data_IF_869741219084
#
_entry.id   IF_869741219084
#
_cell.length_a   1.000
_cell.length_b   1.000
_cell.length_c   1.000
_cell.angle_alpha   90.00
_cell.angle_beta   90.00
_cell.angle_gamma   90.00
#
_symmetry.space_group_name_H-M   'P 1'
#
loop_
_entity.id
_entity.type
_entity.pdbx_description
1 polymer ?
#
# COMPACT_ATOMS: atom_id res chain seq x y z
N UNK A 1 25.57 -5.60 -0.28
CA UNK A 1 24.92 -5.97 1.32
C UNK A 1 24.23 -4.09 1.47
N UNK A 2 23.26 -3.76 1.58
CA UNK A 2 23.13 -2.30 1.57
C UNK A 2 22.75 -2.10 3.43
N UNK A 3 23.32 -1.48 4.49
CA UNK A 3 22.87 -1.58 5.56
C UNK A 3 22.73 -0.26 5.70
N UNK A 4 21.86 -0.14 6.55
CA UNK A 4 21.63 1.71 7.35
C UNK A 4 22.85 2.12 7.76
N UNK A 5 23.15 3.34 7.51
CA UNK A 5 24.64 4.18 8.17
C UNK A 5 24.11 4.00 9.53
N UNK A 6 25.59 4.10 10.80
CA UNK A 6 25.39 4.38 12.09
C UNK A 6 24.85 5.28 12.73
N UNK A 7 23.97 5.06 13.59
CA UNK A 7 23.61 6.04 14.69
C UNK A 7 24.25 7.50 14.30
N UNK A 8 25.76 7.07 14.66
CA UNK A 8 26.37 8.58 14.91
C UNK A 8 27.43 9.37 13.99
N UNK A 9 26.90 8.50 12.64
CA UNK A 9 27.43 9.29 11.50
C UNK A 9 26.52 10.19 11.07
N UNK A 10 26.96 10.82 10.55
CA UNK A 10 26.23 12.00 9.90
C UNK A 10 24.82 11.81 8.34
N UNK A 11 26.01 10.94 8.24
CA UNK A 11 24.51 10.07 7.00
C UNK A 11 23.41 9.86 7.69
N UNK A 12 23.65 9.09 8.42
CA UNK A 12 22.13 8.59 9.25
C UNK A 12 21.34 9.88 9.51
N UNK A 13 21.83 10.80 10.48
CA UNK A 13 21.29 12.21 11.00
C UNK A 13 20.57 12.62 10.03
N UNK A 14 21.46 12.78 8.78
CA UNK A 14 20.05 13.74 7.17
C UNK A 14 19.62 12.14 6.42
N UNK A 15 19.58 11.06 6.82
CA UNK A 15 18.64 9.98 6.57
C UNK A 15 17.87 10.41 7.37
N UNK A 16 17.39 10.37 8.82
CA UNK A 16 16.60 10.84 9.72
C UNK A 16 15.83 12.02 9.50
N UNK A 17 16.17 12.98 9.57
CA UNK A 17 15.66 14.20 9.40
C UNK A 17 15.47 14.32 8.08
N UNK A 18 15.66 13.39 6.72
CA UNK A 18 14.78 13.34 5.67
C UNK A 18 13.32 12.71 5.62
N UNK A 19 12.92 11.45 6.52
CA UNK A 19 11.98 10.86 6.97
C UNK A 19 11.32 11.89 7.85
N UNK A 20 11.86 12.63 8.87
CA UNK A 20 11.21 13.45 9.93
C UNK A 20 10.69 14.47 8.69
N UNK A 21 10.87 14.90 7.66
CA UNK A 21 10.46 16.13 6.86
C UNK A 21 9.59 14.85 6.14
N UNK A 22 9.77 13.98 5.18
CA UNK A 22 9.23 13.33 4.46
C UNK A 22 7.26 12.81 5.23
N UNK A 23 7.21 12.68 6.38
CA UNK A 23 6.16 12.26 7.12
C UNK A 23 5.88 13.66 8.10
N UNK A 24 5.86 14.79 7.63
CA UNK A 24 5.10 15.65 8.46
C UNK A 24 3.83 16.42 7.77
N UNK A 25 3.10 15.84 8.83
CA UNK A 25 1.32 16.06 8.69
C UNK A 25 0.96 17.52 7.31
N UNK A 26 1.77 18.30 7.39
CA UNK A 26 1.56 19.30 6.32
C UNK A 26 1.84 18.56 5.31
N UNK A 27 2.55 17.15 4.45
CA UNK A 27 2.70 16.87 3.42
C UNK A 27 1.79 15.74 2.72
N UNK A 28 1.26 16.05 1.45
CA UNK A 28 0.50 14.77 1.36
C UNK A 28 1.43 13.55 0.39
N UNK A 29 1.29 12.69 1.44
CA UNK A 29 1.78 11.32 1.08
C UNK A 29 0.89 10.41 0.21
N UNK A 30 0.78 9.99 -0.55
CA UNK A 30 0.48 8.96 -1.62
C UNK A 30 1.57 7.25 -1.24
N UNK A 31 0.20 6.66 -1.19
CA UNK A 31 1.39 5.64 -0.24
C UNK A 31 0.25 3.96 -1.61
N UNK A 32 1.11 2.73 -1.83
CA UNK A 32 0.35 2.18 -2.26
C UNK A 32 0.11 0.78 -0.87
N UNK A 33 -0.52 0.44 -0.63
CA UNK A 33 -0.25 -0.43 0.44
C UNK A 33 -1.01 0.33 1.71
N UNK A 34 -0.59 -0.57 3.29
CA UNK A 34 -1.03 0.24 4.46
C UNK A 34 0.14 0.94 5.01
N UNK A 35 0.18 2.29 5.66
CA UNK A 35 1.17 2.83 6.32
C UNK A 35 1.76 2.03 7.68
N UNK A 36 0.41 1.36 7.83
CA UNK A 36 0.90 0.22 9.23
C UNK A 36 1.96 -0.47 8.73
N UNK A 37 2.46 -1.00 7.08
CA UNK A 37 4.02 -1.95 6.90
C UNK A 37 5.14 -0.64 7.41
N UNK A 38 5.28 -0.17 7.38
CA UNK A 38 6.27 1.11 7.82
C UNK A 38 6.32 0.95 9.70
N UNK A 39 5.54 0.65 10.36
CA UNK A 39 5.60 -0.12 11.89
C UNK A 39 6.97 -0.47 12.59
N UNK A 40 7.31 -1.98 11.46
CA UNK A 40 8.03 -2.50 11.71
C UNK A 40 9.81 -2.09 11.37
N UNK A 41 9.43 -0.44 10.82
CA UNK A 41 10.62 -0.25 10.74
C UNK A 41 11.22 1.07 11.63
N UNK A 42 10.57 1.44 12.80
CA UNK A 42 10.05 2.57 13.82
C UNK A 42 11.25 1.81 14.74
N UNK A 43 11.87 0.40 14.70
CA UNK A 43 12.71 0.03 15.22
C UNK A 43 14.49 0.26 15.10
N UNK A 44 14.59 1.28 13.82
CA UNK A 44 15.62 1.51 13.36
C UNK A 44 16.02 3.27 13.72
N UNK A 45 15.23 3.70 14.25
CA UNK A 45 14.67 4.92 14.97
C UNK A 45 14.97 6.50 13.71
N UNK A 46 14.44 5.77 12.62
CA UNK A 46 14.74 7.14 11.13
C UNK A 46 12.94 7.74 11.87
N UNK A 47 11.94 7.14 11.88
CA UNK A 47 10.71 7.94 12.77
C UNK A 47 10.17 7.48 13.48
N UNK A 48 8.88 7.89 14.31
CA UNK A 48 8.24 7.38 15.61
C UNK A 48 6.70 6.55 14.80
N UNK A 49 5.99 6.18 15.25
CA UNK A 49 4.93 5.47 15.32
C UNK A 49 4.07 6.35 14.97
N UNK A 50 4.03 8.02 16.00
CA UNK A 50 3.24 8.77 16.34
C UNK A 50 3.51 9.89 14.81
N UNK A 51 4.62 9.53 14.45
CA UNK A 51 5.11 10.65 12.78
C UNK A 51 4.30 9.72 11.77
N UNK A 52 4.11 8.34 11.53
CA UNK A 52 3.24 7.66 11.12
C UNK A 52 1.61 8.33 10.57
N UNK A 53 1.32 8.13 12.15
CA UNK A 53 0.15 7.99 12.66
C UNK A 53 -0.73 9.62 12.60
N UNK A 54 0.30 10.70 12.16
CA UNK A 54 0.23 11.76 12.27
C UNK A 54 -0.11 12.02 10.39
N UNK A 55 0.44 11.47 9.87
CA UNK A 55 0.68 11.38 7.93
C UNK A 55 -0.52 11.59 7.37
N UNK A 56 -1.36 10.36 8.06
CA UNK A 56 -2.87 10.64 7.22
C UNK A 56 -2.62 10.49 5.41
N UNK A 57 -1.81 9.28 4.63
CA UNK A 57 -1.43 9.20 3.70
C UNK A 57 -2.99 8.71 2.70
N UNK A 58 -2.94 9.11 1.85
CA UNK A 58 -3.74 9.02 0.37
C UNK A 58 -3.64 7.24 -0.18
N UNK A 59 -4.28 6.42 0.34
CA UNK A 59 -4.19 5.24 -0.17
C UNK A 59 -4.33 5.12 -1.81
N UNK A 60 -3.58 5.32 -2.68
CA UNK A 60 -3.79 4.76 -4.51
C UNK A 60 -4.14 3.29 -4.69
N UNK A 61 -3.85 2.16 -3.54
CA UNK A 61 -4.42 1.25 -3.59
C UNK A 61 -5.92 1.20 -3.66
N UNK A 62 -6.80 1.84 -2.71
CA UNK A 62 -7.81 1.78 -2.59
C UNK A 62 -8.67 2.41 -3.70
N UNK A 63 -8.02 3.54 -3.94
CA UNK A 63 -8.40 4.21 -4.76
C UNK A 63 -8.58 3.79 -6.35
N UNK A 64 -7.71 2.93 -6.62
CA UNK A 64 -7.90 2.26 -7.82
C UNK A 64 -8.51 1.11 -7.92
N UNK A 65 -8.64 0.33 -6.61
CA UNK A 65 -9.76 -0.87 -6.48
C UNK A 65 -10.71 -0.43 -6.63
N UNK A 66 -11.64 0.90 -5.92
CA UNK A 66 -13.16 1.94 -6.39
C UNK A 66 -12.82 1.60 -7.81
N UNK A 67 -11.81 2.58 -8.45
CA UNK A 67 -11.75 2.30 -9.64
C UNK A 67 -12.29 1.69 -10.83
N UNK A 68 -11.61 0.40 -10.59
CA UNK A 68 -11.60 -0.79 -11.15
C UNK A 68 -12.87 -1.72 -10.77
N UNK A 69 -13.51 -2.05 -9.74
CA UNK A 69 -14.36 -2.51 -9.53
C UNK A 69 -16.00 -1.57 -10.62
N UNK A 70 -15.59 -0.02 -10.27
CA UNK A 70 -17.07 0.74 -11.10
C UNK A 70 -16.58 0.07 -12.80
N UNK A 71 -15.41 0.16 -13.33
CA UNK A 71 -15.30 0.16 -14.76
C UNK A 71 -15.46 -1.45 -14.94
N UNK A 72 -15.26 -2.68 -14.03
CA UNK A 72 -15.52 -3.53 -14.07
C UNK A 72 -16.46 -4.50 -12.88
N UNK A 73 -17.77 -4.03 -13.36
CA UNK A 73 -18.98 -4.36 -12.35
C UNK A 73 -18.89 -6.12 -11.96
N UNK A 74 -18.92 -6.58 -11.19
CA UNK A 74 -19.45 -7.83 -11.18
C UNK A 74 -20.49 -8.34 -11.44
N UNK A 75 -20.96 -9.19 -12.54
CA UNK A 75 -22.65 -9.62 -13.43
C UNK A 75 -22.59 -10.88 -12.36
N UNK A 76 -23.89 -10.83 -12.01
CA UNK A 76 -23.65 -12.12 -10.83
C UNK A 76 -24.48 -13.15 -11.57
N UNK A 77 -24.33 -14.15 -11.80
CA UNK A 77 -24.64 -15.22 -12.83
C UNK A 77 -26.03 -15.85 -11.97
N UNK A 78 -27.19 -15.27 -12.86
CA UNK A 78 -28.63 -15.57 -12.38
C UNK A 78 -28.83 -16.61 -13.66
N UNK A 79 -28.04 -16.98 -14.35
CA UNK A 79 -28.66 -18.08 -15.28
C UNK A 79 -27.59 -19.24 -14.90
N UNK A 80 -27.76 -20.45 -14.89
CA UNK A 80 -27.02 -21.91 -15.30
C UNK A 80 -26.14 -21.60 -16.92
N UNK A 81 -25.47 -22.47 -16.73
CA UNK A 81 -24.43 -22.24 -18.25
C UNK A 81 -23.69 -20.72 -18.48
N UNK A 82 -22.45 -20.24 -18.50
CA UNK A 82 -21.50 -20.04 -19.22
C UNK A 82 -20.31 -19.67 -18.63
N UNK A 83 -19.26 -20.03 -19.37
CA UNK A 83 -17.72 -20.23 -18.37
C UNK A 83 -17.31 -19.11 -17.47
N UNK A 84 -16.83 -19.44 -16.83
CA UNK A 84 -16.39 -18.79 -15.23
C UNK A 84 -15.11 -17.91 -15.70
N UNK A 85 -14.83 -17.95 -17.22
CA UNK A 85 -13.85 -17.49 -17.79
C UNK A 85 -13.29 -15.97 -18.09
N UNK A 86 -14.77 -14.92 -17.80
CA UNK A 86 -14.63 -14.22 -18.13
C UNK A 86 -14.86 -12.87 -17.65
N UNK A 87 -15.05 -12.76 -15.78
CA UNK A 87 -15.28 -12.53 -15.24
C UNK A 87 -13.87 -11.75 -14.26
N UNK A 88 -13.77 -10.50 -14.62
CA UNK A 88 -12.17 -10.55 -14.16
C UNK A 88 -12.30 -9.67 -12.32
N UNK A 89 -13.21 -9.47 -11.72
CA UNK A 89 -13.82 -8.74 -10.38
C UNK A 89 -13.02 -9.68 -9.47
N UNK A 90 -12.65 -8.65 -8.07
CA UNK A 90 -11.58 -8.93 -6.73
C UNK A 90 -12.45 -10.95 -6.47
N UNK A 91 -13.96 -10.58 -6.65
CA UNK A 91 -14.48 -12.17 -6.15
C UNK A 91 -14.51 -13.21 -7.14
N UNK A 92 -14.47 -13.07 -7.97
CA UNK A 92 -14.14 -13.91 -9.17
C UNK A 92 -12.52 -14.41 -9.24
N UNK A 93 -12.04 -13.48 -8.98
CA UNK A 93 -10.62 -14.23 -9.29
C UNK A 93 -9.70 -14.72 -7.59
N UNK A 94 -10.73 -14.47 -7.09
CA UNK A 94 -10.77 -15.81 -5.37
C UNK A 94 -9.81 -15.04 -4.29
N UNK A 95 -10.14 -13.49 -4.46
CA UNK A 95 -8.79 -12.62 -4.29
C UNK A 95 -9.62 -12.31 -2.49
N UNK A 96 -9.70 -12.69 -1.86
CA UNK A 96 -10.62 -12.65 -0.84
C UNK A 96 -9.60 -12.12 0.39
N UNK A 97 -10.04 -10.72 1.20
CA UNK A 97 -9.81 -10.23 1.83
C UNK A 97 -8.89 -10.42 3.26
N UNK A 98 -7.40 -10.90 2.57
CA UNK A 98 -6.09 -11.26 3.31
C UNK A 98 -5.41 -9.33 2.60
N UNK A 99 -5.14 -8.25 4.20
CA UNK A 99 -4.71 -7.16 3.68
C UNK A 99 -3.32 -6.60 3.39
N UNK A 100 -2.68 -8.20 2.77
CA UNK A 100 -1.50 -7.93 2.53
C UNK A 100 -1.39 -8.56 1.01
N UNK A 101 -1.94 -7.37 -0.06
CA UNK A 101 -2.19 -7.72 -0.91
C UNK A 101 -0.44 -6.65 -2.21
N UNK A 102 0.54 -7.80 -2.18
CA UNK A 102 1.55 -7.16 -3.01
C UNK A 102 1.45 -6.33 -4.34
N UNK A 103 2.43 -5.88 -4.38
CA UNK A 103 2.39 -4.78 -5.74
C UNK A 103 2.38 -5.94 -6.74
N UNK A 104 2.42 -7.04 -7.12
CA UNK A 104 2.62 -7.85 -8.07
C UNK A 104 1.30 -8.06 -7.92
N UNK A 105 0.51 -8.66 -7.16
CA UNK A 105 -0.77 -8.60 -7.92
C UNK A 105 -1.52 -7.45 -8.73
N UNK A 106 -1.16 -6.05 -8.15
CA UNK A 106 -1.77 -5.05 -9.20
C UNK A 106 -1.33 -5.38 -10.63
N UNK A 107 0.23 -5.88 -11.07
CA UNK A 107 0.45 -6.06 -12.25
C UNK A 107 -0.39 -6.94 -13.26
N UNK A 108 -1.19 -8.23 -11.97
CA UNK A 108 -1.94 -9.54 -12.50
C UNK A 108 -3.20 -9.05 -13.16
N UNK A 109 -3.20 -7.63 -13.41
CA UNK A 109 -4.83 -6.83 -14.04
C UNK A 109 -4.26 -6.18 -15.46
N UNK A 110 -3.42 -6.58 -15.36
CA UNK A 110 -2.60 -6.23 -17.32
C UNK A 110 -2.84 -7.47 -17.72
#
# INVERSE_FOLDING_TARGET
MCHLPRAYEHTFTLVKQFFQTLFNADNNIFIWGNINELHSFCSYNLFTYDQLDLCNPINLQNAFKTHWNEQHPHQPTTSASINYSDCICEECLGLQKNNTQSLQNAVAFE
#
